data_IF_847157857586
#
_entry.id   IF_847157857586
#
_cell.length_a   1.000
_cell.length_b   1.000
_cell.length_c   1.000
_cell.angle_alpha   90.00
_cell.angle_beta   90.00
_cell.angle_gamma   90.00
#
_symmetry.space_group_name_H-M   'P 1'
#
loop_
_entity.id
_entity.type
_entity.pdbx_description
1 polymer ?
#
# COMPACT_ATOMS: atom_id res chain seq x y z
N UNK A 1 -31.67 21.49 14.50
CA UNK A 1 -31.36 19.83 14.78
C UNK A 1 -30.87 19.29 13.06
N UNK A 2 -29.33 18.78 12.82
CA UNK A 2 -29.07 17.93 11.64
C UNK A 2 -27.82 17.95 12.18
N UNK A 3 -27.27 17.03 13.60
CA UNK A 3 -26.10 16.60 13.01
C UNK A 3 -25.53 15.84 12.13
N UNK A 4 -24.72 16.40 11.19
CA UNK A 4 -24.21 15.22 9.76
C UNK A 4 -23.27 15.41 10.91
N UNK A 5 -22.98 13.56 11.17
CA UNK A 5 -21.66 12.87 11.38
C UNK A 5 -21.22 13.18 10.00
N UNK A 6 -20.13 13.86 9.95
CA UNK A 6 -19.16 13.86 8.59
C UNK A 6 -18.64 12.24 9.41
N UNK A 7 -19.61 10.98 9.09
CA UNK A 7 -18.58 9.69 9.12
C UNK A 7 -17.57 9.80 8.37
N UNK A 8 -16.52 10.87 7.78
CA UNK A 8 -15.16 9.91 7.08
C UNK A 8 -14.24 9.68 7.76
N UNK A 9 -14.40 8.15 8.02
CA UNK A 9 -13.54 7.54 8.31
C UNK A 9 -12.19 7.65 8.11
N UNK A 10 -11.20 8.34 9.03
CA UNK A 10 -9.49 8.70 8.56
C UNK A 10 -8.92 7.68 7.76
N UNK A 11 -8.59 8.03 6.79
CA UNK A 11 -7.34 6.60 6.33
C UNK A 11 -5.94 6.84 6.90
N UNK A 12 -5.18 5.82 7.02
CA UNK A 12 -3.99 5.61 7.42
C UNK A 12 -3.24 5.61 5.72
N UNK A 13 -1.86 6.14 5.73
CA UNK A 13 -1.61 6.13 5.14
C UNK A 13 0.14 5.40 5.16
N UNK A 14 0.49 4.25 5.09
CA UNK A 14 1.42 3.80 5.12
C UNK A 14 2.58 3.68 4.01
N UNK A 15 3.75 4.51 4.41
CA UNK A 15 4.45 4.99 3.89
C UNK A 15 6.26 4.39 3.58
N UNK A 16 6.61 4.26 2.87
CA UNK A 16 8.47 3.85 3.03
C UNK A 16 9.36 5.28 4.07
N UNK A 17 8.84 6.07 3.43
CA UNK A 17 9.61 7.73 3.25
C UNK A 17 8.81 8.54 4.12
N UNK A 18 9.19 9.41 4.82
CA UNK A 18 9.23 10.48 5.27
C UNK A 18 8.68 11.52 4.39
N UNK A 19 9.32 11.22 3.22
CA UNK A 19 9.06 12.25 1.92
C UNK A 19 7.87 11.74 1.19
N UNK A 20 7.23 10.74 1.20
CA UNK A 20 6.07 9.75 1.27
C UNK A 20 4.96 10.54 2.05
N UNK A 21 5.67 10.39 3.15
CA UNK A 21 4.02 10.65 4.17
C UNK A 21 4.12 11.87 3.90
N UNK A 22 4.72 13.15 3.74
CA UNK A 22 4.62 14.95 3.57
C UNK A 22 3.90 14.96 2.63
N UNK A 23 3.91 13.97 1.27
CA UNK A 23 2.54 13.94 -0.25
C UNK A 23 1.42 13.56 0.17
N UNK A 24 1.39 12.10 0.81
CA UNK A 24 -0.05 11.43 1.63
C UNK A 24 -0.08 12.60 2.53
N UNK A 25 0.18 13.43 3.66
CA UNK A 25 -0.90 13.80 4.37
C UNK A 25 -1.41 14.88 3.74
N UNK A 26 -3.40 15.09 4.63
CA UNK A 26 -4.05 15.83 4.03
C UNK A 26 -5.33 15.78 4.66
N UNK A 27 -6.19 16.31 4.45
CA UNK A 27 -7.14 16.60 4.77
C UNK A 27 -8.10 14.86 4.78
N UNK A 28 -8.34 14.61 6.07
CA UNK A 28 -9.09 12.84 6.03
C UNK A 28 -7.80 11.84 6.44
N UNK A 29 -7.05 12.49 6.23
CA UNK A 29 -5.57 11.22 5.83
C UNK A 29 -4.11 11.60 6.44
N UNK A 30 -4.23 10.75 7.48
CA UNK A 30 -2.93 10.55 8.39
C UNK A 30 -1.71 9.75 7.64
N UNK A 31 -0.51 10.28 7.55
CA UNK A 31 0.85 9.51 6.93
C UNK A 31 1.30 8.98 8.26
N UNK A 32 2.12 7.86 8.22
CA UNK A 32 2.65 7.32 9.23
C UNK A 32 3.85 6.90 8.14
N UNK A 33 5.53 6.95 8.63
CA UNK A 33 6.45 6.41 7.51
C UNK A 33 7.36 5.29 8.04
N UNK A 34 7.22 4.00 7.92
CA UNK A 34 8.13 3.04 8.08
C UNK A 34 9.92 3.35 8.21
N UNK A 35 10.38 3.56 7.17
CA UNK A 35 12.07 3.70 7.26
C UNK A 35 12.62 2.69 7.09
N UNK A 36 12.18 1.59 7.03
CA UNK A 36 12.79 0.66 6.84
C UNK A 36 12.67 -0.28 8.22
N UNK A 37 12.33 0.49 9.62
CA UNK A 37 11.70 -0.60 10.98
C UNK A 37 9.94 -1.06 10.59
N UNK A 38 10.03 -2.33 10.24
CA UNK A 38 8.77 -2.95 10.49
C UNK A 38 7.94 -3.16 11.40
N UNK A 39 8.87 -3.44 12.95
CA UNK A 39 7.96 -3.56 13.91
C UNK A 39 7.72 -1.88 14.30
N UNK A 40 8.53 -0.92 14.48
CA UNK A 40 7.83 1.05 14.59
C UNK A 40 6.65 0.87 13.56
N UNK A 41 7.11 0.24 12.17
CA UNK A 41 5.40 0.60 11.63
C UNK A 41 4.43 -0.41 12.38
N UNK A 42 4.59 -1.34 12.12
CA UNK A 42 3.35 -1.93 12.67
C UNK A 42 2.85 -1.48 13.72
N UNK A 43 3.80 -1.13 14.96
CA UNK A 43 3.49 -0.88 16.05
C UNK A 43 2.10 0.77 16.08
N UNK A 44 2.90 1.56 14.99
CA UNK A 44 2.22 2.86 14.58
C UNK A 44 0.98 2.83 14.30
N UNK A 45 0.95 1.82 12.70
CA UNK A 45 -0.77 1.74 12.45
C UNK A 45 -1.33 0.99 13.21
N UNK A 46 -1.02 0.08 14.12
CA UNK A 46 -1.97 -0.29 14.94
C UNK A 46 -2.51 0.35 16.29
N UNK A 47 -1.87 1.73 16.32
CA UNK A 47 -2.08 2.90 17.45
C UNK A 47 -3.71 3.21 16.29
N UNK A 48 -2.95 3.68 15.46
CA UNK A 48 -4.31 4.47 14.74
C UNK A 48 -5.04 3.92 14.28
N UNK A 49 -5.48 2.16 13.94
CA UNK A 49 -6.63 1.67 13.90
C UNK A 49 -7.27 1.96 15.55
N UNK A 50 -6.46 1.09 16.50
CA UNK A 50 -6.53 1.50 18.22
C UNK A 50 -7.34 3.02 18.16
N UNK A 51 -7.11 4.26 17.48
CA UNK A 51 -8.14 4.95 17.65
C UNK A 51 -9.25 5.49 16.81
N UNK A 52 -9.36 4.97 15.67
CA UNK A 52 -10.78 4.36 14.93
C UNK A 52 -10.50 5.02 13.58
N UNK A 53 -8.85 4.86 12.86
CA UNK A 53 -8.97 4.99 11.75
C UNK A 53 -9.71 3.80 10.99
N UNK A 54 -10.33 4.15 9.95
CA UNK A 54 -11.34 2.91 9.38
C UNK A 54 -11.29 2.96 7.78
N UNK A 55 -9.57 3.27 7.35
CA UNK A 55 -9.01 2.29 6.22
C UNK A 55 -7.74 2.68 6.50
N UNK A 56 -7.19 1.68 5.86
CA UNK A 56 -5.38 1.47 5.28
C UNK A 56 -4.99 1.63 3.73
N UNK A 57 -4.06 2.42 3.66
CA UNK A 57 -3.59 2.59 2.29
C UNK A 57 -1.80 2.55 2.07
N UNK A 58 -1.37 1.88 1.59
CA UNK A 58 -0.34 1.44 1.42
C UNK A 58 0.40 2.65 0.41
N UNK A 59 0.79 3.69 0.37
CA UNK A 59 1.19 4.65 -0.21
C UNK A 59 2.59 4.89 -0.64
N UNK A 60 3.43 5.65 -1.71
CA UNK A 60 5.14 5.16 -2.02
C UNK A 60 5.22 4.90 -3.49
N UNK A 61 6.85 4.61 -3.56
CA UNK A 61 7.58 4.37 -4.78
C UNK A 61 7.54 2.72 -4.75
N UNK A 62 7.00 1.81 -5.99
CA UNK A 62 7.48 0.98 -5.82
C UNK A 62 8.65 0.14 -6.87
N UNK A 63 9.40 -0.66 -6.70
CA UNK A 63 9.92 -1.33 -7.50
C UNK A 63 9.49 -2.28 -8.78
N UNK A 64 9.15 -1.73 -10.15
CA UNK A 64 8.68 -2.29 -11.08
C UNK A 64 9.28 -3.85 -11.60
N UNK A 65 8.55 -4.78 -11.36
CA UNK A 65 8.53 -5.93 -11.91
C UNK A 65 8.49 -6.81 -13.11
N UNK A 66 7.50 -6.68 -13.68
CA UNK A 66 6.74 -6.29 -15.22
C UNK A 66 7.32 -5.88 -16.50
N UNK A 67 8.07 -6.67 -17.12
CA UNK A 67 8.70 -5.92 -18.29
C UNK A 67 7.56 -4.62 -18.99
N UNK A 68 6.72 -4.61 -19.08
CA UNK A 68 5.61 -3.00 -19.39
C UNK A 68 6.04 -1.99 -18.94
N UNK A 69 6.46 -2.34 -17.50
CA UNK A 69 6.39 -1.14 -16.43
C UNK A 69 7.64 0.17 -17.15
N UNK A 70 6.97 0.83 -17.35
CA UNK A 70 8.05 1.92 -17.44
C UNK A 70 7.61 3.01 -16.37
N UNK A 71 8.69 3.57 -15.82
CA UNK A 71 8.57 4.58 -14.75
C UNK A 71 8.05 5.79 -14.52
N UNK A 72 7.39 6.05 -13.74
CA UNK A 72 6.43 6.70 -13.41
C UNK A 72 4.82 6.26 -13.82
N UNK A 73 4.82 5.24 -14.48
CA UNK A 73 3.84 4.72 -14.16
C UNK A 73 2.71 4.32 -12.61
N UNK A 74 1.50 4.94 -12.72
CA UNK A 74 0.64 4.78 -11.47
C UNK A 74 0.29 2.88 -11.64
N UNK A 75 0.75 2.52 -10.17
CA UNK A 75 0.10 1.46 -9.71
C UNK A 75 -1.19 1.44 -8.93
N UNK A 76 -2.25 0.94 -8.89
CA UNK A 76 -3.08 0.36 -8.11
C UNK A 76 -2.65 -0.90 -7.45
N UNK A 77 -2.95 -1.13 -6.21
CA UNK A 77 -2.88 -3.18 -6.29
C UNK A 77 -4.34 -3.34 -6.23
N UNK A 78 -4.61 -4.45 -6.95
CA UNK A 78 -6.03 -5.41 -6.40
C UNK A 78 -5.69 -6.38 -5.27
N UNK A 79 -4.26 -6.54 -5.28
CA UNK A 79 -4.31 -7.85 -4.21
C UNK A 79 -2.58 -7.32 -3.97
N UNK A 80 -1.69 -7.80 -2.36
CA UNK A 80 -0.89 -7.76 -1.87
C UNK A 80 -0.63 -9.26 -2.03
N UNK A 81 0.45 -9.58 -2.27
CA UNK A 81 0.95 -11.05 -2.35
C UNK A 81 2.41 -11.37 -1.72
N UNK A 82 2.23 -12.17 -0.54
CA UNK A 82 3.66 -13.00 -0.29
C UNK A 82 3.60 -14.32 -0.76
N UNK A 83 4.98 -15.24 -0.58
CA UNK A 83 5.00 -16.61 -0.83
C UNK A 83 3.40 -17.09 0.41
N UNK A 84 3.40 -16.44 1.40
CA UNK A 84 2.35 -17.23 2.38
C UNK A 84 1.23 -16.73 2.50
N UNK A 85 1.03 -15.30 1.24
CA UNK A 85 -0.33 -14.81 1.56
C UNK A 85 -0.39 -14.09 0.53
N UNK A 86 -2.32 -13.86 0.29
CA UNK A 86 -2.63 -13.18 -0.36
C UNK A 86 -3.74 -12.17 0.47
N UNK A 87 -3.20 -10.49 0.10
CA UNK A 87 -4.69 -9.91 0.37
C UNK A 87 -5.34 -9.00 -0.23
N UNK A 88 -6.24 -9.31 -0.71
CA UNK A 88 -7.15 -8.69 -1.35
C UNK A 88 -7.32 -7.52 -1.02
N UNK A 89 -7.69 -6.57 -1.90
CA UNK A 89 -7.75 -4.72 -2.04
C UNK A 89 -9.30 -4.73 -2.04
N UNK A 90 -9.86 -3.36 -1.53
CA UNK A 90 -11.37 -3.65 -1.51
C UNK A 90 -11.53 -2.95 -3.14
N UNK A 91 -12.36 -3.64 -3.60
CA UNK A 91 -12.63 -3.56 -5.27
C UNK A 91 -13.07 -2.36 -5.47
N UNK A 92 -13.84 -2.04 -4.44
CA UNK A 92 -14.49 -0.08 -4.79
C UNK A 92 -13.66 1.02 -4.76
N UNK A 93 -13.04 1.04 -3.53
CA UNK A 93 -12.22 1.70 -3.30
C UNK A 93 -10.56 1.66 -4.38
N UNK A 94 -10.25 0.41 -4.35
CA UNK A 94 -9.37 0.28 -5.49
C UNK A 94 -9.34 1.14 -6.82
N UNK A 95 -10.96 0.64 -7.27
CA UNK A 95 -11.42 1.48 -8.83
C UNK A 95 -11.60 2.64 -8.66
N UNK A 96 -12.12 3.46 -7.52
CA UNK A 96 -12.29 4.75 -7.61
C UNK A 96 -11.10 5.33 -6.91
N UNK A 97 -10.07 4.75 -6.82
CA UNK A 97 -8.46 5.42 -7.09
C UNK A 97 -7.93 5.56 -8.65
N UNK A 98 -8.15 4.53 -9.30
CA UNK A 98 -7.53 4.23 -10.20
C UNK A 98 -7.99 4.71 -11.18
N UNK A 99 -9.61 5.45 -11.21
CA UNK A 99 -10.05 6.12 -12.01
C UNK A 99 -9.76 7.62 -12.25
N UNK A 100 -9.04 8.33 -11.04
CA UNK A 100 -8.64 9.51 -10.71
C UNK A 100 -6.87 9.93 -11.34
N UNK A 101 -6.63 8.47 -11.57
CA UNK A 101 -5.26 8.57 -11.81
C UNK A 101 -4.82 8.58 -13.21
N UNK A 102 -3.92 8.84 -13.63
CA UNK A 102 -3.41 9.06 -15.22
C UNK A 102 -3.22 7.56 -15.54
N UNK A 103 -4.06 6.73 -16.67
CA UNK A 103 -3.30 5.17 -17.39
C UNK A 103 -2.90 4.51 -16.33
N UNK A 104 -3.87 4.41 -14.93
CA UNK A 104 -2.85 3.90 -13.92
C UNK A 104 -3.24 2.14 -14.14
N UNK A 105 -2.21 1.47 -13.70
CA UNK A 105 -2.66 0.00 -13.89
C UNK A 105 -3.05 -0.80 -12.67
N UNK A 106 -3.77 -1.50 -12.80
CA UNK A 106 -4.28 -2.66 -11.54
C UNK A 106 -4.17 -3.71 -11.36
N UNK A 107 -3.44 -3.86 -10.70
CA UNK A 107 -2.12 -5.08 -10.85
C UNK A 107 -1.65 -5.88 -9.18
N UNK A 108 -1.70 -7.26 -9.16
CA UNK A 108 -1.09 -7.92 -7.99
C UNK A 108 0.26 -6.95 -7.64
N UNK A 109 1.07 -6.49 -6.45
CA UNK A 109 1.90 -6.04 -5.89
C UNK A 109 2.74 -7.18 -5.04
N UNK A 110 3.86 -7.30 -4.90
CA UNK A 110 4.70 -8.40 -3.99
C UNK A 110 4.86 -7.27 -2.50
N UNK A 111 4.84 -8.13 -1.76
CA UNK A 111 5.41 -7.46 -0.25
C UNK A 111 6.96 -8.08 -0.11
N UNK A 112 7.38 -7.67 0.05
CA UNK A 112 8.79 -8.27 0.60
C UNK A 112 9.77 -7.50 1.98
N UNK A 113 10.36 -8.50 2.57
CA UNK A 113 10.75 -7.90 3.89
C UNK A 113 12.87 -6.51 3.22
N UNK A 114 12.18 -6.89 2.47
CA UNK A 114 14.00 -6.25 1.92
C UNK A 114 13.56 -5.86 0.19
N UNK A 115 14.68 -4.21 0.20
CA UNK A 115 14.48 -4.11 -1.02
C UNK A 115 15.23 -5.01 -2.07
N UNK A 116 14.50 -5.40 -3.37
CA UNK A 116 14.98 -6.52 -4.41
C UNK A 116 15.97 -5.60 -4.99
N UNK A 117 17.36 -5.56 -5.10
CA UNK A 117 17.91 -4.80 -6.15
C UNK A 117 18.59 -5.18 -7.54
N UNK A 118 18.81 -6.89 -6.96
CA UNK A 118 19.42 -7.61 -8.32
C UNK A 118 17.91 -7.61 -9.20
N UNK A 119 18.43 -7.47 -11.14
CA UNK A 119 17.24 -7.96 -11.83
C UNK A 119 16.95 -9.27 -11.75
N UNK A 120 17.81 -10.21 -11.61
CA UNK A 120 17.63 -11.70 -11.73
C UNK A 120 16.70 -12.12 -10.53
N UNK A 121 16.87 -11.54 -9.58
CA UNK A 121 15.71 -11.37 -8.34
C UNK A 121 14.58 -11.01 -8.80
N UNK A 122 14.38 -9.59 -9.18
CA UNK A 122 13.46 -9.30 -9.66
C UNK A 122 12.53 -10.34 -11.15
N UNK A 123 13.15 -10.63 -11.52
CA UNK A 123 12.54 -11.64 -13.02
C UNK A 123 11.60 -12.70 -11.78
N UNK A 124 12.71 -13.23 -11.28
CA UNK A 124 12.12 -14.55 -10.52
C UNK A 124 10.79 -14.24 -9.43
N UNK A 125 11.10 -13.56 -8.98
CA UNK A 125 9.73 -12.88 -8.21
C UNK A 125 8.88 -12.15 -9.01
N UNK A 126 8.77 -11.68 -10.52
CA UNK A 126 7.44 -11.86 -11.21
C UNK A 126 6.95 -12.97 -11.59
N UNK A 127 8.06 -13.82 -11.90
CA UNK A 127 7.92 -15.42 -12.34
C UNK A 127 6.95 -16.18 -11.36
N UNK A 128 7.51 -15.78 -10.15
CA UNK A 128 6.84 -16.99 -8.78
C UNK A 128 5.41 -15.81 -8.49
N UNK A 129 5.44 -14.75 -8.59
CA UNK A 129 4.20 -14.42 -8.21
C UNK A 129 3.23 -13.85 -9.02
N UNK A 130 3.69 -13.48 -10.53
CA UNK A 130 2.35 -12.52 -11.02
C UNK A 130 2.56 -11.02 -10.88
N UNK A 131 3.16 -10.91 -9.54
CA UNK A 131 3.07 -9.58 -9.23
C UNK A 131 3.91 -8.66 -10.31
N UNK A 132 2.99 -7.04 -10.21
CA UNK A 132 3.57 -6.37 -11.75
C UNK A 132 4.88 -5.73 -10.93
N UNK A 133 4.78 -5.36 -9.40
CA UNK A 133 5.58 -4.51 -8.50
C UNK A 133 5.74 -4.99 -7.40
N UNK A 134 7.01 -4.60 -6.59
CA UNK A 134 7.89 -4.82 -5.59
C UNK A 134 7.20 -3.94 -4.17
N UNK A 135 7.18 -4.23 -3.31
CA UNK A 135 7.20 -3.29 -2.29
C UNK A 135 7.34 -3.31 -0.62
N UNK A 136 8.22 -2.66 -0.06
CA UNK A 136 8.56 -2.93 1.29
C UNK A 136 7.82 -2.89 2.42
N UNK A 137 6.68 -2.40 2.39
CA UNK A 137 5.90 -1.82 3.71
C UNK A 137 4.74 -2.31 3.22
N UNK A 138 4.13 -3.02 2.07
CA UNK A 138 2.39 -3.06 1.97
C UNK A 138 1.90 -4.46 2.44
N UNK A 139 2.87 -5.27 2.98
CA UNK A 139 2.49 -6.40 3.04
C UNK A 139 2.14 -6.78 4.67
N UNK A 140 2.93 -5.78 5.18
CA UNK A 140 2.56 -5.29 6.98
C UNK A 140 1.62 -4.60 6.80
N UNK A 141 1.17 -3.46 6.18
CA UNK A 141 -0.12 -2.36 6.22
C UNK A 141 -1.08 -3.64 6.13
N UNK A 142 -1.33 -4.27 4.97
CA UNK A 142 -2.28 -5.52 4.16
C UNK A 142 -2.44 -6.50 5.27
N UNK A 143 -1.74 -7.26 6.21
CA UNK A 143 -1.70 -8.10 7.39
C UNK A 143 -2.33 -7.36 8.74
N UNK A 144 -1.57 -6.17 8.65
CA UNK A 144 -2.98 -5.95 10.01
C UNK A 144 -4.37 -5.15 9.39
N UNK A 145 -4.39 -4.52 8.25
CA UNK A 145 -5.69 -4.15 7.94
C UNK A 145 -6.76 -5.28 7.82
N UNK A 146 -6.13 -6.72 7.14
CA UNK A 146 -7.12 -7.49 7.17
C UNK A 146 -7.49 -8.60 8.67
N UNK A 147 -6.61 -8.24 9.53
CA UNK A 147 -6.59 -8.65 11.06
C UNK A 147 -7.73 -7.67 12.29
N UNK A 148 -8.14 -6.22 11.04
CA UNK A 148 -9.20 -5.40 11.70
C UNK A 148 -10.29 -5.28 10.97
N UNK A 149 -10.27 -6.32 9.64
CA UNK A 149 -11.69 -6.02 9.38
C UNK A 149 -11.47 -4.43 8.25
#
# INVERSE_FOLDING_TARGET
MSIRSDNSRRVVAVTGLIKEARIATGPGVHAIAGGGNAPALAAALERELARGAGAVMSFGIAGGLAEELVRGTWLVARSIVTPAQRWPCDAAWARSIAERLPEAWTADLAGVDAPVTDPAAKRELHRATGAAAVDTESHIAAAIAAAHG
#
